data_IF_764255265936
#
_entry.id   IF_764255265936
#
_cell.length_a   1.000
_cell.length_b   1.000
_cell.length_c   1.000
_cell.angle_alpha   90.00
_cell.angle_beta   90.00
_cell.angle_gamma   90.00
#
_symmetry.space_group_name_H-M   'P 1'
#
loop_
_entity.id
_entity.type
_entity.pdbx_description
1 polymer ?
#
# COMPACT_ATOMS: atom_id res chain seq x y z
N UNK A 1 6.78 -1.30 9.77
CA UNK A 1 7.14 -2.82 10.14
C UNK A 1 8.66 -3.09 10.01
N UNK A 2 9.30 -4.40 10.34
CA UNK A 2 10.56 -4.84 9.90
C UNK A 2 10.43 -6.29 8.56
N UNK A 3 10.99 -6.21 7.42
CA UNK A 3 10.97 -6.41 6.58
C UNK A 3 12.31 -6.95 6.55
N UNK A 4 12.64 -8.38 6.13
CA UNK A 4 13.82 -8.79 5.70
C UNK A 4 13.96 -9.35 4.15
N UNK A 5 15.66 -8.95 3.85
CA UNK A 5 15.70 -8.77 2.23
C UNK A 5 15.08 -10.27 1.53
N UNK A 6 14.67 -10.27 0.98
CA UNK A 6 13.66 -11.51 -0.01
C UNK A 6 13.04 -12.45 -0.12
N UNK A 7 12.11 -11.52 1.69
CA UNK A 7 11.16 -12.09 2.14
C UNK A 7 10.19 -11.35 1.54
N UNK A 8 8.86 -11.98 0.81
CA UNK A 8 7.68 -11.39 0.07
C UNK A 8 6.89 -10.73 1.53
N UNK A 9 6.26 -10.08 1.93
CA UNK A 9 4.91 -9.16 2.60
C UNK A 9 3.70 -8.79 1.65
N UNK A 10 3.09 -9.65 1.67
CA UNK A 10 1.39 -9.10 1.18
C UNK A 10 0.78 -8.40 2.39
N UNK A 11 0.11 -7.16 1.23
CA UNK A 11 -0.38 -6.15 2.34
C UNK A 11 -1.99 -6.70 1.34
N UNK A 12 -3.12 -7.09 2.18
CA UNK A 12 -4.24 -7.19 1.65
C UNK A 12 -4.95 -5.46 2.37
N UNK A 13 -5.59 -5.09 1.27
CA UNK A 13 -6.56 -3.80 1.21
C UNK A 13 -8.03 -4.38 0.80
N UNK A 14 -9.14 -3.72 1.55
CA UNK A 14 -10.18 -4.34 1.36
C UNK A 14 -11.25 -3.08 0.88
N UNK A 15 -11.74 -2.55 -0.20
CA UNK A 15 -12.65 -1.93 -0.59
C UNK A 15 -14.09 -1.95 0.16
N UNK A 16 -14.48 -0.97 0.57
CA UNK A 16 -15.80 -0.77 1.43
C UNK A 16 -17.05 -1.23 0.23
N UNK A 17 -16.39 -1.06 -1.23
CA UNK A 17 -17.85 -1.25 -2.47
C UNK A 17 -17.41 -2.24 -2.99
N UNK A 18 -18.27 -2.84 -4.39
CA UNK A 18 -18.15 -3.74 -5.51
C UNK A 18 -17.47 -2.42 -6.49
N UNK A 19 -16.86 -2.77 -7.17
CA UNK A 19 -16.73 -1.47 -8.50
C UNK A 19 -17.34 -2.49 -10.03
N UNK A 20 -17.41 -1.87 -11.26
CA UNK A 20 -17.86 -2.45 -11.92
C UNK A 20 -16.47 -2.91 -12.95
N UNK A 21 -15.44 -2.07 -13.28
CA UNK A 21 -14.60 -2.44 -13.97
C UNK A 21 -13.25 -2.23 -13.05
N UNK A 22 -12.59 -2.97 -11.66
CA UNK A 22 -11.81 -2.56 -10.62
C UNK A 22 -10.80 -2.36 -10.96
N UNK A 23 -9.94 -3.07 -12.05
CA UNK A 23 -8.71 -3.37 -12.56
C UNK A 23 -8.46 -2.09 -13.66
N UNK A 24 -9.81 -1.15 -13.74
CA UNK A 24 -9.38 -0.01 -14.84
C UNK A 24 -9.75 1.32 -14.17
N UNK A 25 -10.49 1.20 -13.70
CA UNK A 25 -11.29 2.16 -12.85
C UNK A 25 -10.71 2.56 -11.45
N UNK A 26 -10.35 1.58 -10.88
CA UNK A 26 -9.15 2.09 -9.59
C UNK A 26 -7.96 1.65 -9.93
N UNK A 27 -7.25 2.56 -9.47
CA UNK A 27 -5.41 2.10 -9.05
C UNK A 27 -5.46 2.90 -7.79
N UNK A 28 -4.94 1.63 -7.00
CA UNK A 28 -4.39 0.89 -5.84
C UNK A 28 -2.71 1.77 -6.15
N UNK A 29 -2.41 1.99 -5.01
CA UNK A 29 -0.57 2.23 -4.77
C UNK A 29 -0.50 2.44 -3.63
N UNK A 30 0.62 1.90 -3.03
CA UNK A 30 1.34 1.88 -1.45
C UNK A 30 2.93 2.55 -1.91
N UNK A 31 2.80 3.68 -1.22
CA UNK A 31 4.30 4.16 -0.91
C UNK A 31 5.02 3.38 0.07
N UNK A 32 6.18 2.56 0.11
CA UNK A 32 6.78 1.92 1.49
C UNK A 32 8.00 3.06 1.86
N UNK A 33 8.44 3.57 3.19
CA UNK A 33 9.15 4.33 3.07
C UNK A 33 10.34 3.91 3.93
N UNK A 34 11.75 3.58 3.59
CA UNK A 34 12.49 2.94 4.29
C UNK A 34 13.05 4.05 5.75
N UNK A 35 13.43 3.60 6.90
CA UNK A 35 13.80 4.41 7.68
C UNK A 35 15.44 5.08 7.20
N UNK A 36 16.05 4.75 6.48
CA UNK A 36 17.13 5.53 5.75
C UNK A 36 16.81 6.70 4.49
N UNK A 37 15.49 6.28 4.45
CA UNK A 37 14.87 7.89 3.94
C UNK A 37 14.72 7.38 2.13
N UNK A 38 14.55 6.10 1.90
CA UNK A 38 14.37 5.54 0.70
C UNK A 38 12.89 4.97 0.30
N UNK A 39 12.58 5.62 -0.92
CA UNK A 39 11.22 5.38 -0.50
C UNK A 39 10.66 4.34 -2.16
N UNK A 40 9.70 3.90 -1.71
CA UNK A 40 9.32 2.93 -3.11
C UNK A 40 7.97 2.45 -3.25
N UNK A 41 7.55 3.06 -4.57
CA UNK A 41 5.99 3.01 -4.61
C UNK A 41 5.71 1.97 -5.19
N UNK A 42 4.64 0.64 -4.42
CA UNK A 42 4.63 -0.34 -6.00
C UNK A 42 2.61 -0.23 -5.98
N UNK A 43 2.46 -0.61 -6.86
CA UNK A 43 1.13 -0.57 -7.33
C UNK A 43 0.02 -1.77 -6.68
N UNK A 44 -1.06 -1.83 -6.19
CA UNK A 44 -1.62 -2.96 -5.85
C UNK A 44 -2.08 -3.21 -6.89
N UNK A 45 -2.51 -4.80 -7.24
CA UNK A 45 -3.38 -5.51 -8.13
C UNK A 45 -4.58 -5.68 -7.35
N UNK A 46 -5.89 -6.15 -8.08
CA UNK A 46 -7.03 -6.64 -7.81
C UNK A 46 -7.18 -7.89 -7.75
N UNK A 47 -7.17 -8.54 -6.98
CA UNK A 47 -7.30 -10.22 -6.46
C UNK A 47 -8.87 -10.27 -6.41
N UNK A 48 -9.81 -10.31 -6.92
CA UNK A 48 -11.04 -10.85 -7.29
C UNK A 48 -12.11 -9.61 -5.78
N UNK A 49 -13.39 -9.90 -6.06
CA UNK A 49 -14.59 -9.41 -5.16
C UNK A 49 -13.69 -8.00 -4.95
N UNK A 50 -13.70 -7.78 -3.49
CA UNK A 50 -13.68 -6.33 -3.20
C UNK A 50 -11.84 -6.03 -2.40
N UNK A 51 -11.14 -7.31 -2.95
CA UNK A 51 -9.91 -7.31 -2.34
C UNK A 51 -8.88 -6.77 -3.17
N UNK A 52 -7.70 -5.85 -3.26
CA UNK A 52 -6.64 -5.75 -3.51
C UNK A 52 -5.53 -5.94 -2.83
N UNK A 53 -4.30 -6.42 -3.95
CA UNK A 53 -2.98 -7.06 -2.78
C UNK A 53 -2.01 -6.66 -3.24
N UNK A 54 -0.63 -5.69 -2.13
CA UNK A 54 0.61 -5.57 -2.48
C UNK A 54 1.50 -6.02 -2.36
N UNK A 55 2.02 -6.63 -2.97
CA UNK A 55 3.83 -7.20 -2.61
C UNK A 55 4.67 -6.34 -2.36
N UNK A 56 5.52 -6.73 -1.85
CA UNK A 56 6.78 -6.22 -1.41
C UNK A 56 7.55 -6.83 -0.87
N UNK A 57 8.74 -6.44 -1.48
CA UNK A 57 10.42 -7.65 -0.76
C UNK A 57 11.04 -6.72 -0.41
N UNK A 58 11.76 -6.50 0.82
CA UNK A 58 12.81 -5.67 0.91
C UNK A 58 14.21 -5.54 0.13
N UNK A 59 14.25 -4.50 -0.68
CA UNK A 59 15.93 -4.86 -1.48
C UNK A 59 17.18 -4.33 -0.47
N UNK A 60 16.83 -4.08 0.94
CA UNK A 60 18.03 -3.68 1.64
C UNK A 60 17.83 -4.67 2.45
N UNK A 61 19.17 -5.01 3.02
CA UNK A 61 19.49 -6.09 4.09
C UNK A 61 18.75 -5.38 5.62
N UNK A 62 18.42 -4.50 5.84
CA UNK A 62 18.10 -4.25 7.44
C UNK A 62 17.29 -3.51 7.73
N UNK A 63 16.18 -2.86 8.28
CA UNK A 63 15.82 -1.71 8.78
C UNK A 63 14.44 -1.42 8.38
N UNK A 64 13.78 -0.75 8.84
CA UNK A 64 12.16 -0.56 8.79
C UNK A 64 11.30 0.18 8.00
N UNK A 65 10.14 -0.38 7.15
CA UNK A 65 9.65 0.02 6.59
C UNK A 65 8.30 0.87 7.11
N UNK A 66 8.08 1.64 6.62
CA UNK A 66 6.85 2.50 6.87
C UNK A 66 6.02 2.35 5.49
N UNK A 67 4.74 2.12 5.67
CA UNK A 67 3.74 1.81 4.47
C UNK A 67 2.30 2.43 4.76
N UNK A 68 1.91 3.27 3.13
CA UNK A 68 0.82 3.89 3.54
C UNK A 68 0.29 3.94 1.71
N UNK A 69 -0.99 3.60 1.61
CA UNK A 69 -1.96 3.34 0.82
C UNK A 69 -2.26 4.54 0.28
N UNK A 70 -2.57 4.36 -1.26
CA UNK A 70 -3.72 5.41 -1.73
C UNK A 70 -4.06 5.26 -2.91
N UNK A 71 -5.23 5.56 -3.76
CA UNK A 71 -6.26 5.24 -4.43
C UNK A 71 -6.61 6.37 -5.35
N UNK A 72 -7.12 5.82 -6.71
CA UNK A 72 -7.66 7.29 -7.35
C UNK A 72 -9.28 7.42 -6.82
N UNK A 73 -9.96 6.98 -6.26
CA UNK A 73 -11.34 6.70 -5.67
C UNK A 73 -10.94 7.29 -4.49
N UNK A 74 -12.26 7.76 -3.61
CA UNK A 74 -12.06 8.16 -2.17
C UNK A 74 -13.24 6.55 -1.70
N UNK A 75 -12.37 6.06 -1.56
CA UNK A 75 -12.81 4.57 -0.35
C UNK A 75 -11.98 4.20 0.66
N UNK A 76 -12.48 4.72 2.23
CA UNK A 76 -11.78 4.39 3.46
C UNK A 76 -11.43 3.09 3.05
N UNK A 77 -11.53 2.33 2.67
CA UNK A 77 -11.79 0.60 2.68
C UNK A 77 -9.57 0.26 2.41
N UNK A 78 -9.50 1.21 1.43
CA UNK A 78 -7.85 1.87 1.36
C UNK A 78 -7.52 2.64 1.87
N UNK A 79 -7.84 3.01 3.19
CA UNK A 79 -7.03 3.77 3.66
C UNK A 79 -6.42 3.02 5.35
N UNK A 80 -5.73 2.18 4.72
CA UNK A 80 -4.47 1.63 5.58
C UNK A 80 -3.22 1.86 5.62
N UNK A 81 -2.48 2.55 6.52
CA UNK A 81 -0.85 2.47 7.07
C UNK A 81 -0.73 2.05 8.05
N UNK A 82 0.52 1.59 7.97
CA UNK A 82 1.52 1.67 9.44
C UNK A 82 2.06 2.66 10.51
N UNK A 83 2.18 3.96 9.61
CA UNK A 83 2.58 4.69 9.48
C UNK A 83 1.99 5.55 11.05
N UNK A 84 2.75 5.68 12.33
CA UNK A 84 2.15 5.72 13.27
C UNK A 84 1.95 7.44 12.96
N UNK A 85 1.19 7.86 13.05
CA UNK A 85 0.53 9.22 12.78
C UNK A 85 1.29 10.84 12.79
N UNK A 86 1.62 10.79 11.88
CA UNK A 86 2.63 12.14 11.29
C UNK A 86 1.96 12.88 10.12
N UNK A 87 1.49 13.86 10.29
CA UNK A 87 1.10 14.82 9.43
C UNK A 87 1.78 15.51 8.38
N UNK A 88 0.92 15.69 7.04
CA UNK A 88 1.76 16.64 6.32
C UNK A 88 1.74 16.30 4.72
N UNK A 89 0.50 16.57 4.13
CA UNK A 89 0.74 17.10 2.52
C UNK A 89 0.92 16.49 1.49
N UNK A 90 -0.31 15.06 1.74
CA UNK A 90 -0.53 14.17 0.29
C UNK A 90 -1.77 13.68 1.16
N UNK A 91 -2.92 13.69 0.73
CA UNK A 91 -4.02 13.22 1.36
C UNK A 91 -3.65 11.96 1.34
N UNK A 92 -3.90 11.03 2.57
CA UNK A 92 -4.09 9.21 1.96
C UNK A 92 -5.82 9.76 1.80
N UNK A 93 -6.02 8.84 0.73
CA UNK A 93 -7.52 8.66 0.35
C UNK A 93 -8.53 8.95 1.71
#
# INVERSE_FOLDING_TARGET
MKIHPWQEVEIVLTATVEYDHPYTDVDVHVDFTHESGATLRRPAFWDGDRIWKVRFASPVADGRWQWQSFCSVADEGFMNNDVGHSHGGDSPC
#
